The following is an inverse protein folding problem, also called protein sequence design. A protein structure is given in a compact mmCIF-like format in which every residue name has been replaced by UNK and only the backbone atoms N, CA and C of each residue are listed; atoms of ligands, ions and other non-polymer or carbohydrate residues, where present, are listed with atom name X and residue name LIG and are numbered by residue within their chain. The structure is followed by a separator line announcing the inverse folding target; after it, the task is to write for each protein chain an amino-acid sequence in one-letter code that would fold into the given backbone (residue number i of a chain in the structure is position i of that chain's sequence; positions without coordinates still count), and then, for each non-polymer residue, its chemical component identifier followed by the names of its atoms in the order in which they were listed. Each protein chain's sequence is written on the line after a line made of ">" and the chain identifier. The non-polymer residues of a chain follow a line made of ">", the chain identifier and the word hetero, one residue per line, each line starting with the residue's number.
data_IF_262296807735
#
_entry.id   IF_262296807735
#
_cell.length_a   1.000
_cell.length_b   1.000
_cell.length_c   1.000
_cell.angle_alpha   90.00
_cell.angle_beta   90.00
_cell.angle_gamma   90.00
#
_symmetry.space_group_name_H-M   'P 1'
#
loop_
_entity.id
_entity.type
_entity.pdbx_description
1 polymer ?
#
# COMPACT_ATOMS: atom_id res chain seq x y z
N UNK A 1 4.14 2.87 -10.89
CA UNK A 1 4.89 1.98 -10.18
C UNK A 1 5.53 0.81 -11.33
N UNK A 2 6.91 0.65 -10.69
CA UNK A 2 7.61 -0.05 -11.63
C UNK A 2 8.62 -0.95 -10.56
N UNK A 3 8.76 -2.31 -11.03
CA UNK A 3 9.82 -3.26 -10.21
C UNK A 3 9.70 -3.18 -9.12
N UNK A 4 10.30 -3.27 -7.91
CA UNK A 4 10.18 -3.04 -6.45
C UNK A 4 8.87 -2.42 -5.63
N UNK A 5 9.06 -1.23 -6.32
CA UNK A 5 7.82 -0.55 -5.76
C UNK A 5 6.47 -0.87 -5.88
N UNK A 6 5.23 -0.75 -4.71
CA UNK A 6 4.18 -1.59 -3.93
C UNK A 6 3.33 -0.54 -3.82
N UNK A 7 2.25 -0.82 -3.89
CA UNK A 7 1.02 0.08 -3.02
C UNK A 7 1.42 0.63 -1.78
N UNK A 8 1.78 -0.06 -0.98
CA UNK A 8 2.42 0.51 0.25
C UNK A 8 3.39 1.58 0.26
N UNK A 9 4.03 1.72 -0.68
CA UNK A 9 4.81 2.88 -0.97
C UNK A 9 4.63 3.99 -0.90
N UNK A 10 2.92 3.68 -1.65
CA UNK A 10 2.09 5.31 -1.61
C UNK A 10 1.72 5.66 -0.86
N UNK A 11 0.92 4.64 0.40
CA UNK A 11 0.75 5.35 1.74
C UNK A 11 2.19 5.42 2.59
N UNK A 12 2.90 5.31 2.79
CA UNK A 12 4.16 5.27 3.22
C UNK A 12 4.85 6.26 2.72
N UNK A 13 4.60 7.39 1.20
CA UNK A 13 5.16 8.77 0.99
C UNK A 13 3.96 9.15 1.55
N UNK A 14 3.04 9.43 1.71
CA UNK A 14 1.68 10.15 1.49
C UNK A 14 1.41 10.50 3.37
N UNK A 15 1.69 8.95 4.00
CA UNK A 15 2.41 9.49 5.27
C UNK A 15 3.47 10.02 5.85
N UNK A 16 4.46 10.34 5.32
CA UNK A 16 5.71 11.37 4.96
C UNK A 16 5.16 12.82 4.78
N UNK A 17 4.61 12.90 3.94
CA UNK A 17 3.98 14.32 3.68
C UNK A 17 3.65 14.47 4.49
N UNK A 18 2.12 14.01 5.04
CA UNK A 18 1.40 14.64 5.80
C UNK A 18 1.20 14.72 7.06
N UNK A 19 1.95 13.71 7.86
CA UNK A 19 2.49 13.37 9.48
C UNK A 19 1.42 12.72 9.31
N UNK A 20 1.37 12.38 11.45
CA UNK A 20 0.47 11.27 11.65
C UNK A 20 -1.26 12.22 12.09
N UNK A 21 -1.07 13.81 11.91
CA UNK A 21 -1.66 14.80 12.18
C UNK A 21 -2.51 15.13 10.72
N UNK A 22 -1.85 14.76 9.72
CA UNK A 22 -2.11 16.03 8.35
C UNK A 22 -3.95 15.04 7.77
N UNK A 23 -4.16 13.83 7.97
CA UNK A 23 -5.75 13.60 7.69
C UNK A 23 -6.96 14.12 8.83
N UNK A 24 -6.16 14.58 10.23
CA UNK A 24 -7.06 15.09 11.08
C UNK A 24 -8.74 15.44 10.48
N UNK A 25 -9.99 14.90 10.44
CA UNK A 25 -10.96 15.68 10.04
C UNK A 25 -11.32 15.53 8.86
N UNK A 26 -10.53 15.06 7.78
CA UNK A 26 -10.28 14.99 6.36
C UNK A 26 -11.17 13.46 5.95
N UNK A 27 -11.43 12.97 4.57
CA UNK A 27 -11.41 11.88 4.22
C UNK A 27 -10.49 12.07 3.05
N UNK A 28 -9.30 11.07 2.85
CA UNK A 28 -8.61 11.08 2.13
C UNK A 28 -9.12 10.49 0.62
N UNK A 29 -9.24 11.04 -0.71
CA UNK A 29 -9.32 10.78 -2.12
C UNK A 29 -8.94 10.55 -2.75
N UNK A 30 -8.33 9.34 -3.75
CA UNK A 30 -7.36 8.92 -4.34
C UNK A 30 -7.73 9.30 -5.56
N UNK A 31 -7.27 10.03 -6.76
CA UNK A 31 -7.57 10.28 -7.79
C UNK A 31 -6.53 10.42 -9.16
N UNK A 32 -6.72 10.32 -10.11
CA UNK A 32 -5.68 10.41 -11.44
C UNK A 32 -5.44 9.20 -11.95
N UNK A 33 -4.62 9.40 -13.08
CA UNK A 33 -4.28 8.50 -13.67
C UNK A 33 -3.46 7.00 -13.45
N UNK A 34 -3.32 7.75 -12.41
CA UNK A 34 -1.68 6.47 -11.92
C UNK A 34 -3.53 4.98 -10.77
N UNK A 35 -4.65 5.54 -10.53
CA UNK A 35 -5.29 5.05 -10.07
C UNK A 35 -5.48 3.14 -10.38
N UNK A 36 -5.75 3.34 -11.79
CA UNK A 36 -5.96 2.12 -12.28
C UNK A 36 -5.04 1.24 -12.49
N UNK A 37 -3.93 1.44 -12.07
CA UNK A 37 -2.60 1.33 -11.96
C UNK A 37 -2.39 0.10 -10.81
N UNK A 38 -3.12 0.63 -9.90
CA UNK A 38 -3.09 -0.04 -8.48
C UNK A 38 -4.45 -0.98 -8.49
N UNK A 39 -3.66 -2.75 -8.16
CA UNK A 39 -4.89 -3.53 -7.65
C UNK A 39 -5.88 -3.11 -6.39
N UNK A 40 -6.87 -3.96 -6.88
CA UNK A 40 -7.87 -3.58 -5.72
C UNK A 40 -7.48 -3.75 -4.33
N UNK A 41 -6.44 -4.71 -3.91
CA UNK A 41 -5.98 -4.97 -2.91
C UNK A 41 -4.95 -4.02 -2.07
N UNK A 42 -4.27 -4.01 -3.07
CA UNK A 42 -3.47 -2.65 -3.38
C UNK A 42 -3.81 -1.14 -3.07
N UNK A 43 -4.93 -0.88 -3.19
CA UNK A 43 -6.05 0.19 -2.69
C UNK A 43 -6.75 -0.16 -1.57
N UNK A 44 -6.57 -1.42 -1.01
CA UNK A 44 -7.19 -1.72 0.13
C UNK A 44 -5.89 -1.36 1.52
N UNK A 45 -4.68 -1.56 0.86
CA UNK A 45 -3.48 -1.48 1.69
C UNK A 45 -3.12 -0.01 1.92
N UNK A 46 -3.66 0.99 0.66
CA UNK A 46 -3.42 2.18 0.79
C UNK A 46 -4.25 2.83 1.58
N UNK A 47 -5.64 2.63 1.10
CA UNK A 47 -6.72 3.22 2.73
C UNK A 47 -6.71 2.69 3.85
N UNK A 48 -6.11 1.20 4.18
CA UNK A 48 -5.85 1.12 5.76
C UNK A 48 -5.20 1.89 6.67
N UNK A 49 -3.66 1.99 6.02
CA UNK A 49 -2.57 3.19 6.34
C UNK A 49 -3.00 4.44 6.43
N UNK A 50 -4.29 4.39 5.98
CA UNK A 50 -4.52 6.45 5.91
C UNK A 50 -4.87 6.54 7.18
N UNK A 51 -5.52 5.60 8.23
CA UNK A 51 -5.69 5.55 9.30
C UNK A 51 -4.87 5.89 10.37
N UNK A 52 -3.67 5.98 10.06
CA UNK A 52 -1.92 6.48 10.61
C UNK A 52 -1.30 7.73 10.43
N UNK A 53 -2.54 8.50 9.84
CA UNK A 53 -2.09 10.46 9.62
C UNK A 53 -3.54 10.91 10.34
N UNK A 54 -4.64 9.64 10.81
CA UNK A 54 -5.65 11.02 11.21
C UNK A 54 -6.64 10.50 10.27
N UNK A 55 -6.97 10.22 8.71
CA UNK A 55 -8.00 10.64 8.27
C UNK A 55 -9.30 9.76 8.69
N UNK A 56 -10.56 10.35 8.61
CA UNK A 56 -11.45 9.65 8.93
C UNK A 56 -12.13 8.35 8.50
N UNK A 57 -11.03 8.73 7.17
CA UNK A 57 -10.94 7.33 5.84
C UNK A 57 -10.34 7.67 4.86
N UNK A 58 -10.29 6.25 3.63
CA UNK A 58 -9.78 6.53 2.57
C UNK A 58 -10.38 5.93 1.88
N UNK A 59 -10.71 6.84 0.28
CA UNK A 59 -11.38 5.62 -0.60
C UNK A 59 -10.51 6.08 -2.14
N UNK A 60 -10.80 5.08 -2.61
CA UNK A 60 -10.37 5.62 -4.34
C UNK A 60 -11.91 5.09 -5.47
N UNK A 61 -12.06 5.71 -5.83
CA UNK A 61 -13.22 5.63 -7.26
C UNK A 61 -13.34 4.13 -7.60
N UNK A 62 -14.51 3.70 -8.00
CA UNK A 62 -14.97 2.47 -8.39
C UNK A 62 -14.45 2.83 -9.93
N UNK A 63 -13.30 1.17 -9.95
CA UNK A 63 -12.77 0.84 -11.76
C UNK A 63 -12.69 -0.22 -11.82
N UNK A 64 -12.10 -0.79 -12.95
CA UNK A 64 -12.24 -2.21 -13.41
C UNK A 64 -11.23 -2.88 -12.60
N UNK A 65 -10.38 -2.34 -11.83
CA UNK A 65 -9.86 -3.49 -10.70
C UNK A 65 -10.23 -3.72 -9.70
N UNK A 66 -11.21 -3.48 -9.12
CA UNK A 66 -12.33 -3.40 -8.20
C UNK A 66 -13.22 -4.53 -8.99
N UNK A 67 -14.19 -4.36 -10.21
CA UNK A 67 -14.51 -4.99 -10.55
C UNK A 67 -14.20 -6.33 -10.80
N UNK A 68 -12.82 -6.65 -11.59
CA UNK A 68 -12.26 -7.93 -11.27
C UNK A 68 -12.03 -8.97 -10.34
N UNK A 69 -11.76 -7.76 -9.10
CA UNK A 69 -11.93 -8.43 -7.41
C UNK A 69 -12.73 -8.74 -7.45
N UNK A 70 -13.90 -8.31 -7.14
CA UNK A 70 -15.28 -8.90 -6.99
C UNK A 70 -15.77 -10.26 -8.35
N UNK A 71 -15.51 -9.92 -9.48
CA UNK A 71 -15.64 -11.39 -10.14
C UNK A 71 -14.90 -12.50 -9.51
N UNK A 72 -13.58 -12.26 -9.07
CA UNK A 72 -12.39 -13.71 -8.29
C UNK A 72 -12.76 -13.73 -7.11
N UNK A 73 -13.95 -12.97 -6.76
CA UNK A 73 -14.25 -13.10 -5.49
C UNK A 73 -15.43 -14.20 -5.38
N UNK A 74 -16.33 -13.99 -6.45
CA UNK A 74 -17.37 -14.91 -6.31
C UNK A 74 -18.72 -13.76 -6.77
N UNK A 75 -18.04 -12.44 -6.51
CA UNK A 75 -19.47 -11.25 -6.68
C UNK A 75 -19.42 -10.90 -8.03
N UNK A 76 -19.59 -11.22 -9.32
CA UNK A 76 -19.82 -10.47 -10.51
C UNK A 76 -21.29 -10.01 -10.47
N UNK A 77 -21.80 -10.11 -10.07
CA UNK A 77 -23.43 -9.46 -10.21
C UNK A 77 -23.04 -8.33 -9.21
N UNK A 78 -22.67 -8.36 -8.33
CA UNK A 78 -21.99 -6.68 -7.46
C UNK A 78 -21.23 -6.18 -8.72
N UNK A 79 -20.36 -6.18 -9.21
CA UNK A 79 -19.69 -5.97 -10.05
C UNK A 79 -20.54 -5.28 -11.31
N UNK A 80 -21.27 -5.86 -12.19
CA UNK A 80 -22.53 -5.51 -13.13
C UNK A 80 -23.44 -4.79 -12.65
N UNK A 81 -23.65 -4.46 -11.41
CA UNK A 81 -24.69 -3.63 -11.16
C UNK A 81 -24.09 -2.24 -10.39
N UNK A 82 -22.89 -2.40 -9.76
CA UNK A 82 -22.21 -0.80 -9.45
C UNK A 82 -21.33 -0.43 -11.04
N UNK A 83 -21.12 -1.05 -12.24
CA UNK A 83 -20.85 -0.50 -13.38
C UNK A 83 -21.98 0.29 -14.33
N UNK A 84 -23.57 -0.11 -13.68
CA UNK A 84 -24.69 0.86 -14.65
C UNK A 84 -24.68 2.16 -13.96
N UNK A 85 -24.06 1.90 -12.26
CA UNK A 85 -23.93 3.26 -11.29
C UNK A 85 -22.99 3.87 -10.96
N UNK A 86 -21.48 3.42 -12.45
CA UNK A 86 -20.96 4.26 -11.73
C UNK A 86 -20.66 5.56 -11.62
N UNK A 87 -21.33 6.33 -12.28
CA UNK A 87 -21.27 8.14 -12.13
C UNK A 87 -21.49 8.32 -10.48
N UNK A 88 -21.90 7.43 -9.75
CA UNK A 88 -22.05 7.46 -8.53
C UNK A 88 -21.35 7.12 -7.30
N UNK A 89 -20.32 6.35 -8.30
CA UNK A 89 -18.94 5.51 -7.72
C UNK A 89 -17.52 5.91 -7.74
N UNK A 90 -18.19 7.58 -8.86
CA UNK A 90 -16.60 8.26 -9.29
C UNK A 90 -17.21 9.55 -8.85
N UNK A 91 -15.85 10.72 -8.21
CA UNK A 91 -16.18 11.75 -8.05
C UNK A 91 -16.21 12.69 -9.56
N UNK A 92 -17.38 13.96 -9.38
CA UNK A 92 -17.21 14.69 -10.59
C UNK A 92 -15.97 15.18 -10.94
N UNK A 93 -16.07 15.48 -12.02
CA UNK A 93 -14.98 16.35 -13.11
C UNK A 93 -15.02 17.80 -12.51
N UNK A 94 -14.02 18.12 -11.78
CA UNK A 94 -13.48 19.13 -11.29
C UNK A 94 -14.20 19.64 -9.59
N UNK A 95 -13.71 18.42 -9.36
CA UNK A 95 -14.53 18.24 -7.59
C UNK A 95 -13.72 19.19 -7.07
N UNK A 96 -13.78 19.68 -6.00
CA UNK A 96 -12.93 20.69 -5.23
C UNK A 96 -12.57 20.14 -4.26
N UNK A 97 -10.75 19.96 -4.09
CA UNK A 97 -10.37 19.49 -2.33
C UNK A 97 -9.80 20.50 -1.85
N UNK A 98 -9.73 20.35 -0.27
CA UNK A 98 -9.35 21.51 0.51
C UNK A 98 -7.84 21.90 0.09
N UNK A 99 -7.27 20.08 0.01
CA UNK A 99 -6.04 19.90 -0.09
C UNK A 99 -5.51 18.89 -1.18
N UNK A 100 -4.31 19.23 -1.77
CA UNK A 100 -3.99 18.19 -3.06
C UNK A 100 -2.91 17.65 -2.70
N UNK A 101 -2.40 16.74 -2.78
CA UNK A 101 -1.29 16.05 -2.83
C UNK A 101 -0.78 15.33 -3.76
N UNK A 102 0.23 15.52 -4.61
CA UNK A 102 0.45 14.96 -6.02
C UNK A 102 1.55 13.66 -5.78
N UNK A 103 1.73 12.49 -6.08
CA UNK A 103 2.65 11.35 -6.23
C UNK A 103 3.19 11.20 -7.24
N UNK A 104 3.72 11.04 -8.10
CA UNK A 104 4.41 9.92 -9.42
C UNK A 104 4.42 8.57 -9.27
N UNK A 105 3.61 7.93 -9.25
CA UNK A 105 4.16 6.47 -9.19
C UNK A 105 5.36 6.06 -10.18
N UNK A 106 5.35 6.58 -11.26
CA UNK A 106 6.80 6.59 -11.77
C UNK A 106 8.26 6.75 -11.11
N UNK A 107 8.08 7.63 -10.37
CA UNK A 107 9.45 8.27 -9.82
C UNK A 107 9.32 7.53 -8.29
N UNK A 108 8.36 7.52 -7.50
CA UNK A 108 8.58 6.49 -6.51
C UNK A 108 9.01 5.62 -6.51
N UNK A 109 10.13 5.05 -5.46
CA UNK A 109 10.69 4.24 -5.02
C UNK A 109 10.52 3.32 -3.36
N UNK A 110 10.98 2.56 -3.37
CA UNK A 110 10.02 1.21 -2.29
C UNK A 110 10.63 2.43 -0.80
N UNK A 111 10.20 2.01 0.28
CA UNK A 111 10.04 3.05 1.22
C UNK A 111 10.05 2.22 2.70
N UNK A 112 10.70 2.26 3.88
CA UNK A 112 10.44 1.90 4.78
C UNK A 112 10.29 3.38 6.29
N UNK A 113 9.16 2.98 6.86
CA UNK A 113 8.92 4.34 7.93
C UNK A 113 8.95 3.64 9.46
N UNK A 114 9.58 4.60 10.02
CA UNK A 114 9.83 4.02 11.37
C UNK A 114 10.79 4.90 12.34
N UNK A 115 11.79 4.37 13.36
CA UNK A 115 11.43 3.11 13.98
C UNK A 115 10.07 3.48 15.08
N UNK A 116 9.80 4.57 15.76
CA UNK A 116 8.59 5.05 16.75
C UNK A 116 7.56 5.75 15.73
N UNK A 117 7.42 6.42 14.36
CA UNK A 117 6.22 6.94 14.24
C UNK A 117 6.20 6.09 12.45
N UNK A 118 5.01 5.73 12.07
CA UNK A 118 4.97 5.72 10.79
C UNK A 118 4.82 7.04 9.52
N UNK A 119 5.05 8.01 10.04
CA UNK A 119 5.47 9.14 9.07
C UNK A 119 6.74 9.59 8.83
N UNK A 120 7.86 8.84 9.66
CA UNK A 120 9.41 8.88 9.85
C UNK A 120 9.53 8.02 8.44
N UNK A 121 8.95 8.60 7.11
CA UNK A 121 9.79 8.41 5.40
C UNK A 121 11.26 8.11 5.47
N UNK A 122 11.10 6.81 5.14
CA UNK A 122 12.68 6.77 4.34
C UNK A 122 12.47 6.00 2.86
N UNK A 123 13.10 6.73 1.74
CA UNK A 123 13.29 5.48 0.99
C UNK A 123 14.47 4.67 1.05
N UNK A 124 14.14 3.61 0.97
CA UNK A 124 14.83 2.03 0.73
C UNK A 124 16.04 2.41 0.61
N UNK A 125 16.73 3.39 -0.48
CA UNK A 125 18.16 3.47 -1.07
C UNK A 125 18.83 4.53 -0.02
N UNK A 126 18.29 5.17 1.16
CA UNK A 126 18.92 5.83 2.16
C UNK A 126 18.88 5.26 3.23
N UNK A 127 17.92 4.00 4.04
CA UNK A 127 17.47 3.95 5.29
C UNK A 127 18.71 3.18 5.73
N UNK A 128 19.95 2.46 5.28
CA UNK A 128 21.05 2.12 6.35
C UNK A 128 21.94 3.48 6.19
N UNK A 129 21.84 4.69 5.21
CA UNK A 129 22.67 5.63 6.09
C UNK A 129 21.95 6.56 7.10
N UNK A 130 20.18 6.61 6.81
CA UNK A 130 19.84 7.00 8.16
C UNK A 130 20.15 6.05 9.42
N UNK A 131 20.07 5.43 9.60
CA UNK A 131 20.11 4.52 10.19
C UNK A 131 21.57 4.37 10.86
N UNK A 132 22.58 4.25 10.45
CA UNK A 132 24.20 4.69 10.91
C UNK A 132 23.89 5.81 11.83
N UNK A 133 23.81 7.62 10.97
CA UNK A 133 23.46 8.56 11.48
C UNK A 133 22.67 8.55 12.55
N UNK A 134 21.80 7.90 13.16
CA UNK A 134 20.33 7.76 13.72
C UNK A 134 21.09 7.08 15.26
N UNK A 135 22.09 6.26 14.95
CA UNK A 135 22.35 4.90 15.94
C UNK A 135 21.57 4.06 16.19
N UNK A 136 20.42 3.87 14.90
CA UNK A 136 19.81 2.64 14.99
C UNK A 136 20.31 1.06 14.91
N UNK A 137 19.45 0.28 15.23
CA UNK A 137 20.23 -1.34 15.33
C UNK A 137 20.42 -1.70 13.68
N UNK A 138 21.53 -2.52 12.90
CA UNK A 138 21.08 -2.52 11.71
C UNK A 138 20.84 -4.11 11.26
N UNK A 139 21.51 -4.72 12.21
CA UNK A 139 20.77 -5.92 12.22
C UNK A 139 19.32 -6.23 12.75
N UNK A 140 18.54 -6.96 11.48
CA UNK A 140 17.36 -6.61 11.21
C UNK A 140 17.43 -7.95 12.59
N UNK A 141 16.60 -8.22 13.56
CA UNK A 141 16.16 -9.44 14.45
C UNK A 141 15.43 -10.34 13.90
N UNK A 142 14.03 -10.00 13.34
CA UNK A 142 12.51 -10.53 12.92
C UNK A 142 12.35 -10.36 11.59
N UNK A 143 12.11 -10.63 11.10
CA UNK A 143 10.87 -10.51 9.97
C UNK A 143 9.84 -10.76 9.88
N UNK A 144 8.91 -10.24 9.93
CA UNK A 144 7.47 -10.38 9.74
C UNK A 144 6.82 -9.62 8.49
N UNK A 145 5.72 -10.40 7.66
CA UNK A 145 4.98 -10.05 6.69
C UNK A 145 3.59 -10.59 6.85
N UNK A 146 2.66 -10.18 6.22
CA UNK A 146 1.10 -10.53 6.54
C UNK A 146 0.25 -9.34 7.36
N UNK A 147 -0.55 -9.94 8.23
CA UNK A 147 -1.26 -8.80 8.96
C UNK A 147 -2.28 -8.32 7.73
N UNK A 148 -3.45 -7.50 8.48
CA UNK A 148 -4.31 -7.22 7.81
C UNK A 148 -4.25 -6.09 6.79
N UNK A 149 -2.94 -5.45 6.67
CA UNK A 149 -2.37 -4.29 5.74
C UNK A 149 -1.77 -4.93 4.08
N UNK A 150 -0.86 -6.11 4.19
CA UNK A 150 -0.26 -6.71 3.38
C UNK A 150 -0.29 -8.13 3.70
N UNK A 151 -1.42 -8.86 3.22
CA UNK A 151 -1.69 -10.02 3.70
C UNK A 151 -2.82 -10.47 2.00
N UNK A 152 -2.73 -10.15 1.19
CA UNK A 152 -3.34 -10.25 -0.22
C UNK A 152 -2.75 -11.64 -0.51
N UNK A 153 -3.74 -12.33 -1.53
CA UNK A 153 -3.04 -13.24 -2.40
C UNK A 153 -1.77 -12.53 -3.10
N UNK A 154 -1.77 -11.15 -3.50
CA UNK A 154 -0.49 -10.13 -4.10
C UNK A 154 0.25 -10.31 -3.84
N UNK A 155 0.54 -10.13 -2.30
CA UNK A 155 1.22 -9.50 -1.37
C UNK A 155 1.96 -10.69 -1.12
N UNK A 156 1.91 -11.95 -1.01
CA UNK A 156 2.10 -13.28 -0.65
C UNK A 156 2.75 -13.97 -1.60
N UNK A 157 1.96 -13.85 -2.41
CA UNK A 157 2.90 -14.52 -3.49
C UNK A 157 4.24 -13.23 -4.63
N UNK A 158 4.29 -11.99 -4.45
CA UNK A 158 5.21 -11.00 -4.48
C UNK A 158 5.98 -11.61 -3.73
N UNK A 159 6.23 -11.54 -2.09
CA UNK A 159 7.15 -12.30 -1.34
C UNK A 159 7.60 -13.78 -1.32
N UNK A 160 6.32 -14.90 -1.88
CA UNK A 160 7.21 -15.35 -2.65
C UNK A 160 8.34 -16.20 -3.61
N UNK A 161 7.30 -15.31 -4.71
CA UNK A 161 8.59 -14.79 -6.00
C UNK A 161 10.11 -14.50 -5.63
N UNK A 162 10.51 -13.54 -4.49
CA UNK A 162 11.40 -13.23 -3.97
C UNK A 162 12.73 -14.26 -2.84
N UNK A 163 11.68 -15.45 -2.41
CA UNK A 163 12.14 -16.60 -1.65
C UNK A 163 12.18 -17.69 -2.40
N UNK A 164 11.58 -17.73 -3.07
CA UNK A 164 11.91 -18.55 -4.53
C UNK A 164 13.43 -18.57 -5.13
N UNK A 165 13.13 -17.19 -5.21
CA UNK A 165 14.87 -17.12 -6.08
C UNK A 165 15.74 -16.61 -5.18
N UNK A 166 15.87 -16.21 -4.38
CA UNK A 166 16.50 -16.64 -3.10
C UNK A 166 17.38 -18.02 -3.00
N UNK A 167 16.23 -19.18 -2.50
CA UNK A 167 16.21 -20.53 -2.54
C UNK A 167 17.19 -21.33 -3.87
N UNK A 168 16.63 -20.72 -4.90
CA UNK A 168 17.50 -21.21 -6.15
C UNK A 168 19.01 -21.00 -5.90
N UNK A 169 19.36 -19.60 -5.23
CA UNK A 169 20.86 -19.39 -5.36
C UNK A 169 21.49 -20.22 -3.48
N UNK A 170 20.50 -20.72 -3.11
CA UNK A 170 21.23 -21.41 -1.89
C UNK A 170 20.81 -20.59 -1.15
N UNK A 171 20.32 -19.13 -0.53
CA UNK A 171 20.45 -18.40 0.25
C UNK A 171 18.76 -18.80 0.80
N UNK A 172 18.88 -18.76 2.23
CA UNK A 172 17.66 -19.06 3.69
C UNK A 172 17.43 -17.98 3.70
N UNK A 173 16.85 -17.34 5.16
CA UNK A 173 16.60 -16.35 5.65
C UNK A 173 17.46 -16.67 6.57
N UNK A 174 18.36 -14.75 6.69
CA UNK A 174 19.00 -14.83 7.55
C UNK A 174 18.58 -14.62 9.30
N UNK A 175 17.16 -14.48 9.38
CA UNK A 175 16.56 -14.08 10.36
C UNK A 175 15.03 -15.00 11.00
N UNK A 176 14.63 -15.59 11.88
CA UNK A 176 13.27 -16.17 11.71
C UNK A 176 12.55 -14.94 10.65
N UNK A 177 11.38 -15.55 9.99
CA UNK A 177 10.83 -15.12 9.15
C UNK A 177 9.14 -15.87 9.39
N UNK A 178 8.64 -14.84 9.97
CA UNK A 178 7.23 -14.82 10.29
C UNK A 178 5.76 -14.84 9.06
N UNK A 179 5.03 -15.38 8.81
CA UNK A 179 4.12 -14.96 7.45
C UNK A 179 2.38 -15.38 8.05
N UNK A 180 1.66 -14.40 8.45
CA UNK A 180 0.50 -14.36 8.72
C UNK A 180 -0.66 -13.97 7.23
N UNK A 181 -0.96 -15.27 6.90
CA UNK A 181 -2.38 -14.95 6.14
C UNK A 181 -3.20 -14.16 6.84
N UNK A 182 -4.26 -13.14 5.65
CA UNK A 182 -5.12 -12.21 6.13
C UNK A 182 -6.42 -13.10 6.38
N UNK A 183 -6.42 -14.18 6.04
CA UNK A 183 -7.48 -15.18 5.83
C UNK A 183 -7.23 -16.94 5.90
N UNK A 184 -8.48 -17.79 6.13
CA UNK A 184 -8.07 -19.14 6.08
C UNK A 184 -8.13 -19.55 4.69
N UNK A 185 -8.55 -18.31 3.77
CA UNK A 185 -9.07 -18.53 2.23
C UNK A 185 -7.47 -18.37 1.54
N UNK A 186 -6.33 -17.40 2.06
CA UNK A 186 -5.05 -16.47 1.23
C UNK A 186 -4.14 -17.58 2.09
#
# INVERSE_FOLDING_TARGET
>A
MKGWTSPKDVILKVAGILTVKGGTGAIIEYFGPGVDNISCTGMGTICNMGAEIGATTSVFPFNKRMASYLEATGRGNIAKEAEKHKSLLTPDEGAPYDQVVEIDLSTLEPHVNGPFTPDLAHPISKLGENAKKAGWPLDIKVSLIGSCTNSSYEDMARCASIAKEALKHGVKSATPFNVTPGSEQV
#
